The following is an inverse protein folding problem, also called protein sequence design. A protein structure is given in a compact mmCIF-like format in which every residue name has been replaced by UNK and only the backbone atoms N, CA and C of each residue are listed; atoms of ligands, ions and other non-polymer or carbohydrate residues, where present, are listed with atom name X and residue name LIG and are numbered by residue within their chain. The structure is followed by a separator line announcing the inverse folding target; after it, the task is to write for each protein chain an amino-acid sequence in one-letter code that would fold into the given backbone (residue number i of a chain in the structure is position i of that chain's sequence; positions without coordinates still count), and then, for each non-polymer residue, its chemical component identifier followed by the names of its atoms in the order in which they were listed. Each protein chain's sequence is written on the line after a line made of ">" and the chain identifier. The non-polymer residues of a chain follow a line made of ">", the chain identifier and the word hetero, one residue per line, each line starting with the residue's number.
data_IF_539241537776
#
_entry.id   IF_539241537776
#
_cell.length_a   1.000
_cell.length_b   1.000
_cell.length_c   1.000
_cell.angle_alpha   90.00
_cell.angle_beta   90.00
_cell.angle_gamma   90.00
#
_symmetry.space_group_name_H-M   'P 1'
#
loop_
_entity.id
_entity.type
_entity.pdbx_description
1 polymer ?
#
# COMPACT_ATOMS: atom_id res chain seq x y z
N UNK A 1 -12.94 -3.33 4.13
CA UNK A 1 -12.76 -4.80 3.25
C UNK A 1 -12.27 -5.55 4.59
N UNK A 2 -10.55 -5.93 4.36
CA UNK A 2 -10.51 -6.97 5.72
C UNK A 2 -11.77 -7.48 6.84
N UNK A 3 -11.63 -6.34 7.53
CA UNK A 3 -12.74 -6.25 8.66
C UNK A 3 -13.99 -6.71 8.31
N UNK A 4 -14.83 -6.72 7.01
CA UNK A 4 -15.66 -6.98 6.43
C UNK A 4 -15.68 -8.52 6.29
N UNK A 5 -14.83 -9.13 5.85
CA UNK A 5 -14.30 -10.34 5.82
C UNK A 5 -13.94 -11.17 6.82
N UNK A 6 -13.91 -10.53 7.94
CA UNK A 6 -13.41 -11.11 9.30
C UNK A 6 -11.76 -11.99 9.21
N UNK A 7 -10.97 -11.03 8.32
CA UNK A 7 -9.64 -11.52 7.80
C UNK A 7 -8.55 -10.64 8.04
N UNK A 8 -7.16 -10.81 8.12
CA UNK A 8 -6.52 -9.67 8.51
C UNK A 8 -6.19 -9.26 7.19
N UNK A 9 -4.78 -7.92 7.68
CA UNK A 9 -4.37 -6.94 6.28
C UNK A 9 -3.63 -8.25 5.24
N UNK A 10 -2.96 -8.53 5.93
CA UNK A 10 -1.88 -9.23 5.30
C UNK A 10 -2.69 -10.40 4.64
N UNK A 11 -3.54 -11.26 5.23
CA UNK A 11 -4.48 -12.13 4.53
C UNK A 11 -5.34 -11.76 3.31
N UNK A 12 -5.45 -10.21 3.63
CA UNK A 12 -6.93 -9.69 2.52
C UNK A 12 -5.82 -9.52 1.68
N UNK A 13 -4.75 -8.96 1.57
CA UNK A 13 -3.74 -8.75 0.72
C UNK A 13 -3.06 -9.99 -0.14
N UNK A 14 -2.62 -11.11 0.18
CA UNK A 14 -2.71 -12.18 0.02
C UNK A 14 -3.35 -12.83 -0.77
N UNK A 15 -4.78 -12.61 -0.52
CA UNK A 15 -6.28 -13.25 -1.02
C UNK A 15 -6.25 -12.87 -2.53
N UNK A 16 -6.19 -10.96 -2.34
CA UNK A 16 -6.79 -10.02 -3.36
C UNK A 16 -5.46 -9.91 -4.30
N UNK A 17 -4.50 -10.11 -4.01
CA UNK A 17 -2.86 -9.95 -4.67
C UNK A 17 -2.31 -11.20 -5.83
N UNK A 18 -2.67 -12.13 -5.28
CA UNK A 18 -2.08 -13.89 -5.35
C UNK A 18 -1.04 -13.34 -6.02
N UNK A 19 -0.75 -13.59 -7.41
CA UNK A 19 1.19 -14.02 -8.02
C UNK A 19 1.77 -12.75 -7.51
N UNK A 20 1.24 -11.52 -7.23
CA UNK A 20 1.75 -10.56 -6.83
C UNK A 20 2.12 -10.17 -5.33
N UNK A 21 1.81 -10.97 -4.60
CA UNK A 21 1.88 -10.77 -3.41
C UNK A 21 3.24 -11.13 -2.67
N UNK A 22 3.66 -9.60 -2.36
CA UNK A 22 5.55 -9.44 -1.58
C UNK A 22 5.31 -9.68 -0.01
N UNK A 23 5.24 -10.52 0.56
CA UNK A 23 4.76 -10.54 2.18
C UNK A 23 5.61 -9.46 2.37
N UNK A 24 7.23 -9.29 2.48
CA UNK A 24 7.80 -8.13 3.24
C UNK A 24 7.32 -6.91 2.92
N UNK A 25 6.80 -6.35 1.57
CA UNK A 25 6.43 -5.30 0.89
C UNK A 25 5.04 -5.27 1.53
N UNK A 26 3.86 -6.06 1.96
CA UNK A 26 2.58 -5.95 2.54
C UNK A 26 2.80 -5.95 4.45
N UNK A 27 3.93 -6.46 5.20
CA UNK A 27 4.70 -5.36 6.16
C UNK A 27 5.05 -4.28 6.19
N UNK A 28 5.51 -4.00 5.37
CA UNK A 28 5.80 -2.11 5.00
C UNK A 28 4.58 -1.74 5.29
N UNK A 29 3.54 -1.98 4.04
CA UNK A 29 2.69 -1.28 3.94
C UNK A 29 1.60 -1.42 5.02
N UNK A 30 2.11 -2.47 5.86
CA UNK A 30 1.07 -2.19 7.54
C UNK A 30 2.22 -1.00 7.91
N UNK A 31 2.98 -1.30 8.44
CA UNK A 31 3.86 -0.74 9.05
C UNK A 31 3.96 0.72 8.88
N UNK A 32 3.47 0.82 7.68
CA UNK A 32 3.34 2.94 7.15
C UNK A 32 1.69 2.78 7.60
N UNK A 33 0.42 2.20 7.34
CA UNK A 33 -0.28 2.36 8.20
C UNK A 33 -0.40 2.63 9.68
N UNK A 34 0.37 1.39 10.08
CA UNK A 34 -0.18 1.68 11.17
C UNK A 34 0.65 3.35 12.22
N UNK A 35 1.98 3.43 11.67
CA UNK A 35 2.56 4.74 12.19
C UNK A 35 2.06 5.84 11.68
N UNK A 36 1.44 5.92 10.77
CA UNK A 36 0.38 7.16 10.48
C UNK A 36 -1.23 7.07 11.03
N UNK A 37 -1.47 6.18 11.44
CA UNK A 37 -2.61 6.15 12.07
C UNK A 37 -2.37 6.07 13.75
N UNK A 38 -1.52 6.09 14.19
CA UNK A 38 -0.79 6.10 15.93
C UNK A 38 0.12 6.84 15.86
N UNK A 39 0.96 7.32 15.32
CA UNK A 39 1.94 8.48 15.58
C UNK A 39 1.42 9.54 14.75
N UNK A 40 1.36 9.16 13.69
CA UNK A 40 0.79 10.69 12.78
C UNK A 40 2.10 10.93 12.11
N UNK A 41 2.87 9.57 11.81
CA UNK A 41 4.17 9.64 10.90
C UNK A 41 3.86 10.04 9.25
N UNK A 42 5.14 10.66 8.52
CA UNK A 42 4.59 11.42 7.27
C UNK A 42 5.58 10.19 6.37
N UNK A 43 5.91 9.29 5.63
CA UNK A 43 6.27 8.53 5.06
C UNK A 43 7.24 8.96 3.60
N UNK A 44 6.52 9.61 2.92
CA UNK A 44 6.47 10.10 1.54
C UNK A 44 7.07 11.34 1.21
N UNK A 45 7.64 12.18 2.16
CA UNK A 45 8.10 13.44 2.50
C UNK A 45 6.98 14.59 2.34
N UNK A 46 5.80 14.31 2.95
CA UNK A 46 4.24 14.90 2.73
C UNK A 46 4.39 16.75 3.19
N UNK A 47 5.39 16.94 3.51
CA UNK A 47 5.82 18.12 4.06
C UNK A 47 7.26 18.45 3.95
N UNK A 48 7.91 18.16 3.73
CA UNK A 48 9.77 18.30 3.23
C UNK A 48 9.15 19.19 1.91
N UNK A 49 10.03 20.22 2.09
CA UNK A 49 10.25 21.63 0.81
C UNK A 49 11.23 21.20 0.64
N UNK A 50 12.15 20.63 0.19
CA UNK A 50 13.10 20.53 -0.61
C UNK A 50 12.36 20.50 -2.02
N UNK A 51 13.18 21.86 -2.93
CA UNK A 51 12.78 22.27 -4.27
C UNK A 51 14.44 21.18 -5.04
N UNK A 52 14.94 21.04 -4.80
CA UNK A 52 16.32 20.15 -5.12
C UNK A 52 16.05 19.01 -5.31
N UNK A 53 15.33 18.14 -6.05
CA UNK A 53 14.92 16.70 -5.82
C UNK A 53 15.42 16.20 -7.02
N UNK A 54 16.01 16.49 -8.12
CA UNK A 54 16.54 15.97 -9.26
C UNK A 54 17.82 15.06 -8.91
N UNK A 55 18.42 15.25 -7.79
CA UNK A 55 19.61 13.96 -7.87
C UNK A 55 19.24 13.54 -6.43
N UNK A 56 18.44 13.82 -5.68
CA UNK A 56 18.12 13.56 -4.75
C UNK A 56 17.69 11.56 -4.83
N UNK A 57 18.71 10.66 -4.44
CA UNK A 57 18.16 9.04 -4.56
C UNK A 57 17.19 9.03 -3.48
N UNK A 58 17.12 9.61 -2.33
CA UNK A 58 16.05 9.38 -1.71
C UNK A 58 14.89 9.08 -2.35
N UNK A 59 14.36 10.78 -2.51
CA UNK A 59 13.45 11.25 -3.31
C UNK A 59 12.75 10.16 -4.16
N UNK A 60 13.63 9.27 -5.10
CA UNK A 60 13.13 8.64 -5.98
C UNK A 60 13.01 7.68 -5.67
N UNK A 61 13.44 7.03 -4.45
CA UNK A 61 13.36 5.56 -4.03
C UNK A 61 11.89 5.59 -3.00
N UNK A 62 11.45 6.82 -2.86
CA UNK A 62 10.79 7.27 -1.71
C UNK A 62 8.87 7.27 -2.66
N UNK A 63 9.42 7.90 -3.93
CA UNK A 63 8.50 7.99 -5.06
C UNK A 63 8.38 6.53 -5.72
N UNK A 64 9.63 5.53 -5.75
CA UNK A 64 9.05 4.18 -6.06
C UNK A 64 8.15 3.84 -5.17
N UNK A 65 8.83 3.69 -3.82
CA UNK A 65 8.20 3.06 -2.74
C UNK A 65 6.34 3.79 -2.77
N UNK A 66 6.22 4.48 -2.92
CA UNK A 66 4.92 5.30 -2.76
C UNK A 66 4.20 4.72 -4.07
N UNK A 67 4.62 5.02 -5.35
CA UNK A 67 4.11 3.96 -6.50
C UNK A 67 3.88 2.83 -5.92
N UNK A 68 4.68 1.95 -5.79
CA UNK A 68 3.96 0.55 -5.98
C UNK A 68 3.21 0.35 -4.48
N UNK A 69 3.27 0.94 -3.62
CA UNK A 69 1.99 1.04 -2.29
C UNK A 69 0.83 1.13 -2.76
N UNK A 70 0.69 2.49 -3.67
CA UNK A 70 -0.45 2.19 -4.16
C UNK A 70 -1.04 1.66 -5.62
N UNK A 71 0.12 1.24 -6.17
CA UNK A 71 -0.82 0.42 -7.37
C UNK A 71 -0.84 -1.13 -6.88
N UNK A 72 -0.34 -1.67 -5.57
CA UNK A 72 -0.66 -2.88 -4.77
C UNK A 72 -2.25 -2.81 -3.96
N UNK A 73 -2.10 -1.19 -3.50
CA UNK A 73 -3.31 -1.18 -2.26
C UNK A 73 -4.84 -1.02 -3.58
N UNK A 74 -4.39 -0.67 -4.65
CA UNK A 74 -5.76 -0.13 -5.62
C UNK A 74 -5.98 -1.17 -6.40
N UNK A 75 -4.68 -2.31 -6.70
CA UNK A 75 -5.14 -3.86 -7.40
C UNK A 75 -5.71 -4.39 -6.24
N UNK A 76 -5.26 -4.22 -5.00
CA UNK A 76 -6.36 -5.61 -4.16
C UNK A 76 -7.81 -5.09 -3.67
N UNK A 77 -7.78 -3.58 -3.91
CA UNK A 77 -9.00 -3.38 -3.99
C UNK A 77 -10.25 -3.41 -5.37
N UNK A 78 -9.36 -3.57 -6.22
CA UNK A 78 -10.33 -3.55 -7.86
C UNK A 78 -10.53 -4.75 -7.69
N UNK A 79 -9.79 -5.97 -7.52
CA UNK A 79 -10.30 -7.89 -7.03
C UNK A 79 -10.97 -7.68 -6.31
N UNK A 80 -10.83 -7.12 -5.28
CA UNK A 80 -12.27 -7.45 -3.87
C UNK A 80 -13.37 -6.77 -4.91
N UNK A 81 -13.52 -5.37 -5.70
CA UNK A 81 -14.59 -4.92 -6.11
C UNK A 81 -14.76 -6.11 -7.31
N UNK A 82 -14.03 -6.46 -7.43
CA UNK A 82 -14.61 -7.57 -9.00
C UNK A 82 -15.24 -8.87 -8.49
N UNK A 83 -14.54 -9.17 -7.67
CA UNK A 83 -15.10 -10.64 -6.72
C UNK A 83 -16.28 -10.32 -5.91
N UNK A 84 -16.82 -9.33 -5.06
CA UNK A 84 -17.80 -9.10 -4.25
C UNK A 84 -19.03 -8.79 -4.60
N UNK A 85 -18.57 -7.46 -5.63
CA UNK A 85 -19.67 -6.00 -6.11
C UNK A 85 -19.71 -6.57 -7.76
N UNK A 86 -19.26 -6.96 -8.13
CA UNK A 86 -19.82 -6.92 -10.10
C UNK A 86 -19.85 -8.77 -9.81
N UNK A 87 -19.00 -9.45 -9.08
CA UNK A 87 -18.76 -10.92 -9.15
C UNK A 87 -18.70 -11.75 -10.56
N UNK A 88 -17.68 -10.75 -11.27
CA UNK A 88 -16.67 -11.45 -12.15
C UNK A 88 -15.53 -12.36 -11.46
N UNK A 89 -15.60 -13.45 -12.09
CA UNK A 89 -14.48 -14.63 -11.96
C UNK A 89 -13.47 -14.69 -12.23
#
# INVERSE_FOLDING_TARGET
>A
MAKSEQIGFSDFMKKYLKDEYEAKFCDYLYSIRSGHFHSGEMFFLEYDLNLDITLDYNFIEIRNRLSKSLYLLRKAFVQWIEKNIIKED
#
